data_IF_007162369438
#
_entry.id   IF_007162369438
#
_cell.length_a   1.000
_cell.length_b   1.000
_cell.length_c   1.000
_cell.angle_alpha   90.00
_cell.angle_beta   90.00
_cell.angle_gamma   90.00
#
_symmetry.space_group_name_H-M   'P 1'
#
loop_
_entity.id
_entity.type
_entity.pdbx_description
1 polymer ?
#
# COMPACT_ATOMS: atom_id res chain seq x y z
N UNK A 1 2.71 -5.95 38.55
CA UNK A 1 3.32 -6.42 36.68
C UNK A 1 5.08 -5.88 36.22
N UNK A 2 5.83 -5.34 37.46
CA UNK A 2 6.81 -4.74 37.05
C UNK A 2 7.84 -5.01 38.38
N UNK A 3 7.60 -6.39 38.87
CA UNK A 3 8.82 -6.03 39.46
C UNK A 3 9.78 -6.70 39.27
N UNK A 4 11.34 -6.31 39.16
CA UNK A 4 12.83 -6.50 38.92
C UNK A 4 12.46 -8.34 38.54
N UNK A 5 12.46 -8.65 39.77
CA UNK A 5 11.82 -10.41 39.31
C UNK A 5 11.14 -10.79 38.18
N UNK A 6 9.95 -10.17 38.14
CA UNK A 6 9.23 -10.30 36.77
C UNK A 6 9.88 -10.25 35.08
N UNK A 7 10.46 -9.34 35.18
CA UNK A 7 11.15 -8.77 34.12
C UNK A 7 11.81 -9.45 33.73
N UNK A 8 12.91 -9.94 34.73
CA UNK A 8 14.43 -11.63 34.80
C UNK A 8 13.55 -12.36 34.50
N UNK A 9 12.18 -12.70 34.88
CA UNK A 9 11.61 -14.20 34.62
C UNK A 9 11.34 -13.87 32.72
N UNK A 10 10.85 -12.97 32.21
CA UNK A 10 10.25 -12.58 31.16
C UNK A 10 11.32 -12.65 30.02
N UNK A 11 12.58 -12.12 30.71
CA UNK A 11 13.96 -12.23 30.12
C UNK A 11 14.26 -13.26 29.64
N UNK A 12 14.56 -14.28 30.59
CA UNK A 12 14.93 -15.49 30.43
C UNK A 12 14.35 -16.66 29.87
N UNK A 13 12.69 -16.12 29.66
CA UNK A 13 11.18 -16.83 29.07
C UNK A 13 12.21 -16.27 27.11
N UNK A 14 11.66 -15.18 27.32
CA UNK A 14 12.01 -14.71 26.04
C UNK A 14 13.77 -15.62 25.17
N UNK A 15 14.90 -15.44 25.90
CA UNK A 15 15.76 -16.14 25.48
C UNK A 15 15.64 -17.59 25.04
N UNK A 16 14.79 -18.13 25.81
CA UNK A 16 14.69 -19.59 25.66
C UNK A 16 13.68 -19.46 24.47
N UNK A 17 12.82 -18.71 23.89
CA UNK A 17 12.18 -19.08 22.69
C UNK A 17 12.51 -18.46 21.44
N UNK A 18 13.18 -17.66 21.61
CA UNK A 18 13.86 -16.74 20.56
C UNK A 18 15.50 -16.45 20.70
N UNK A 19 15.94 -16.97 19.37
CA UNK A 19 17.83 -16.58 19.19
C UNK A 19 17.99 -15.28 18.36
N UNK A 20 18.82 -14.46 19.24
CA UNK A 20 19.29 -13.39 18.33
C UNK A 20 19.93 -13.86 16.76
N UNK A 21 19.64 -13.89 15.17
CA UNK A 21 20.30 -14.57 14.73
C UNK A 21 21.04 -13.55 13.78
N UNK A 22 20.51 -12.02 13.62
CA UNK A 22 21.58 -10.97 12.36
C UNK A 22 21.16 -10.15 13.40
N UNK A 23 21.79 -8.54 13.38
CA UNK A 23 21.64 -6.96 13.64
C UNK A 23 22.10 -6.42 12.34
N UNK A 24 21.41 -6.53 11.36
CA UNK A 24 21.56 -5.14 10.55
C UNK A 24 21.56 -3.98 10.85
N UNK A 25 22.25 -2.92 10.69
CA UNK A 25 22.58 -1.79 10.47
C UNK A 25 21.93 -1.24 9.12
N UNK A 26 20.76 0.06 8.85
CA UNK A 26 20.29 0.18 7.83
C UNK A 26 19.60 1.66 8.70
N UNK A 27 19.93 3.24 7.64
CA UNK A 27 19.57 4.61 7.49
C UNK A 27 20.62 4.77 8.47
N UNK A 28 21.95 4.62 7.58
CA UNK A 28 23.04 5.39 8.78
C UNK A 28 23.09 6.92 8.28
N UNK A 29 22.05 6.92 7.90
CA UNK A 29 22.53 9.08 7.22
C UNK A 29 21.59 9.98 7.27
N UNK A 30 21.36 9.87 9.40
CA UNK A 30 19.93 10.17 9.93
C UNK A 30 18.95 9.88 9.51
N UNK A 31 18.50 8.74 8.51
CA UNK A 31 17.24 8.59 8.11
C UNK A 31 16.26 8.04 9.42
N UNK A 32 15.19 7.69 9.46
CA UNK A 32 14.10 7.26 10.35
C UNK A 32 13.60 6.09 9.37
N UNK A 33 13.83 4.85 9.62
CA UNK A 33 13.21 3.95 9.25
C UNK A 33 11.65 3.93 9.70
N UNK A 34 10.84 3.22 8.24
CA UNK A 34 9.43 3.32 8.59
C UNK A 34 9.01 1.85 9.29
N UNK A 35 7.92 2.03 10.45
CA UNK A 35 8.06 1.25 11.05
C UNK A 35 6.94 0.25 10.76
N UNK A 36 5.94 0.80 9.86
CA UNK A 36 4.62 -0.02 8.67
C UNK A 36 5.53 -0.26 7.19
N UNK A 37 6.78 -0.13 7.02
CA UNK A 37 7.17 -0.25 5.57
C UNK A 37 8.09 -1.48 5.83
N UNK A 38 7.67 -2.98 5.22
CA UNK A 38 8.09 -4.16 5.16
C UNK A 38 7.83 -4.68 4.17
N UNK A 39 8.44 -5.21 2.50
CA UNK A 39 8.01 -6.32 2.25
C UNK A 39 8.71 -7.21 1.71
N UNK A 40 8.31 -8.23 2.19
CA UNK A 40 9.22 -9.93 2.19
C UNK A 40 9.17 -10.64 0.71
N UNK A 41 10.30 -10.68 0.16
CA UNK A 41 10.47 -11.77 -1.28
C UNK A 41 9.72 -12.61 -0.68
N UNK A 42 9.41 -13.70 -2.30
CA UNK A 42 8.04 -14.88 -1.78
C UNK A 42 9.24 -16.05 -1.08
N UNK A 43 10.44 -15.87 -1.13
CA UNK A 43 11.47 -17.30 -0.74
C UNK A 43 12.11 -16.93 0.35
N UNK A 44 11.52 -15.82 1.21
CA UNK A 44 11.60 -15.30 2.74
C UNK A 44 13.23 -14.98 2.88
N UNK A 45 13.66 -14.94 1.59
CA UNK A 45 15.66 -14.59 1.48
C UNK A 45 15.44 -13.46 2.03
N UNK A 46 14.70 -11.92 1.27
CA UNK A 46 15.21 -10.99 1.38
C UNK A 46 14.00 -10.08 2.40
N UNK A 47 14.49 -9.31 2.88
CA UNK A 47 13.32 -8.05 3.31
C UNK A 47 13.64 -6.72 2.49
N UNK A 48 12.63 -5.82 1.81
CA UNK A 48 12.65 -4.53 1.73
C UNK A 48 12.27 -3.78 2.89
N UNK A 49 12.61 -2.69 3.04
CA UNK A 49 12.09 -1.94 4.09
C UNK A 49 12.55 -0.48 3.77
N UNK A 50 11.58 0.38 4.05
CA UNK A 50 11.50 2.22 3.82
C UNK A 50 12.23 2.95 5.10
N UNK A 51 13.09 4.08 4.72
CA UNK A 51 13.22 4.84 5.65
C UNK A 51 13.26 6.21 4.99
N UNK A 52 13.36 7.16 5.83
CA UNK A 52 12.93 8.46 5.09
C UNK A 52 13.30 9.67 5.95
N UNK A 53 14.43 10.75 5.92
CA UNK A 53 15.14 11.50 6.01
C UNK A 53 14.52 13.29 5.74
N UNK A 54 14.03 13.88 7.55
CA UNK A 54 13.50 15.30 6.54
C UNK A 54 14.51 16.17 5.82
N UNK A 55 14.15 17.00 4.88
CA UNK A 55 14.83 17.47 4.24
C UNK A 55 14.86 18.98 5.23
N UNK A 56 16.32 19.27 5.03
CA UNK A 56 16.99 20.72 5.92
C UNK A 56 15.87 21.75 5.20
N UNK A 57 15.99 22.36 6.84
CA UNK A 57 15.16 23.92 6.78
C UNK A 57 16.11 24.90 5.89
N UNK A 58 17.56 24.93 6.17
CA UNK A 58 18.38 25.69 4.95
C UNK A 58 19.72 24.86 4.53
N UNK A 59 20.11 24.76 3.15
CA UNK A 59 19.34 25.11 2.05
C UNK A 59 18.33 25.00 1.74
N UNK A 60 17.46 25.22 1.48
CA UNK A 60 15.71 24.65 0.77
C UNK A 60 16.34 24.08 -0.46
N UNK A 61 15.94 22.91 -0.68
CA UNK A 61 15.86 22.15 -2.23
C UNK A 61 15.41 22.96 -3.22
N UNK A 62 16.55 23.05 -4.25
CA UNK A 62 16.42 23.45 -5.19
C UNK A 62 15.02 23.67 -6.11
N UNK A 63 14.40 24.37 -6.94
CA UNK A 63 13.09 24.58 -7.37
C UNK A 63 13.03 23.17 -8.29
N UNK A 64 14.07 23.14 -9.12
CA UNK A 64 14.14 22.35 -10.05
C UNK A 64 14.49 20.38 -9.84
N UNK A 65 14.86 20.60 -8.37
CA UNK A 65 15.13 19.39 -7.88
C UNK A 65 13.37 18.64 -7.34
N UNK A 66 12.36 19.81 -6.89
CA UNK A 66 11.02 19.28 -6.43
C UNK A 66 10.14 19.04 -7.43
N UNK A 67 10.59 20.36 -8.36
CA UNK A 67 9.95 20.01 -9.74
C UNK A 67 10.43 19.63 -10.86
N UNK A 68 10.26 18.03 -11.12
CA UNK A 68 10.93 17.48 -12.49
C UNK A 68 10.55 17.34 -13.37
N UNK A 69 8.96 17.50 -13.35
CA UNK A 69 8.20 17.47 -14.82
C UNK A 69 6.92 18.27 -14.55
N UNK A 70 6.40 18.63 -15.33
CA UNK A 70 4.97 19.58 -15.64
C UNK A 70 3.54 19.00 -14.76
N UNK A 71 3.65 17.65 -14.19
CA UNK A 71 2.42 17.41 -13.85
C UNK A 71 3.14 16.66 -12.54
N UNK A 72 4.20 17.29 -11.85
CA UNK A 72 4.75 17.26 -10.86
C UNK A 72 3.42 18.32 -9.49
N UNK A 73 3.27 17.39 -8.39
CA UNK A 73 2.24 18.34 -7.17
C UNK A 73 2.88 19.12 -6.49
N UNK A 74 2.02 20.11 -5.91
CA UNK A 74 2.01 21.15 -5.24
C UNK A 74 2.70 20.92 -3.57
N UNK A 75 3.82 20.56 -3.57
CA UNK A 75 4.13 20.42 -2.18
C UNK A 75 3.21 21.24 -1.59
N UNK A 76 2.97 20.66 0.14
CA UNK A 76 2.59 21.67 1.20
C UNK A 76 2.68 20.73 2.66
N UNK A 77 2.47 21.78 3.86
CA UNK A 77 2.72 21.20 5.29
C UNK A 77 2.07 20.16 5.41
N UNK A 78 0.82 20.14 4.90
CA UNK A 78 0.44 18.06 5.26
C UNK A 78 0.74 17.25 4.40
N UNK A 79 1.77 17.38 3.66
CA UNK A 79 2.52 16.66 2.67
C UNK A 79 3.77 17.08 2.37
N UNK A 80 4.93 17.05 3.26
CA UNK A 80 5.74 17.07 3.59
C UNK A 80 6.93 16.14 2.29
N UNK A 81 7.63 17.01 1.74
CA UNK A 81 8.48 16.04 0.99
C UNK A 81 9.89 15.57 2.03
N UNK A 82 10.32 14.34 1.75
CA UNK A 82 11.33 13.80 2.40
C UNK A 82 12.24 12.87 1.45
N UNK A 83 13.32 12.83 1.74
CA UNK A 83 14.40 11.91 0.94
C UNK A 83 14.04 10.55 1.82
N UNK A 84 13.15 9.66 0.83
CA UNK A 84 13.61 8.57 0.83
C UNK A 84 14.47 7.49 0.34
N UNK A 85 14.95 6.38 1.10
CA UNK A 85 15.63 5.33 0.99
C UNK A 85 14.79 4.11 1.10
N UNK A 86 15.17 3.02 -0.08
CA UNK A 86 14.58 1.82 0.01
C UNK A 86 15.76 1.05 0.20
N UNK A 87 15.69 -0.08 1.00
CA UNK A 87 16.88 -1.37 1.40
C UNK A 87 16.24 -2.38 1.41
N UNK A 88 17.46 -2.87 1.07
CA UNK A 88 17.31 -4.78 0.63
C UNK A 88 17.98 -5.74 1.17
N UNK A 89 17.51 -6.46 2.31
CA UNK A 89 18.74 -6.95 3.55
C UNK A 89 18.36 -8.25 3.32
N UNK A 90 19.15 -9.36 3.27
CA UNK A 90 19.30 -10.74 3.03
C UNK A 90 19.04 -11.10 4.61
N UNK A 91 17.99 -12.11 4.77
CA UNK A 91 17.37 -12.12 5.91
C UNK A 91 18.71 -13.57 6.82
N UNK A 92 19.20 -14.37 5.86
CA UNK A 92 20.06 -15.33 6.32
C UNK A 92 21.44 -14.66 6.58
N UNK A 93 21.59 -13.67 6.26
CA UNK A 93 23.28 -13.20 5.82
C UNK A 93 23.68 -12.24 7.26
N UNK A 94 22.15 -11.35 7.49
CA UNK A 94 21.89 -10.22 8.00
C UNK A 94 22.70 -8.84 7.58
N UNK A 95 22.97 -9.35 5.74
CA UNK A 95 23.72 -7.81 5.56
C UNK A 95 23.05 -7.30 4.65
N UNK A 96 23.08 -5.53 4.52
CA UNK A 96 22.31 -5.08 3.65
C UNK A 96 23.05 -5.09 2.51
N UNK A 97 22.16 -5.36 1.57
CA UNK A 97 22.64 -5.44 0.00
C UNK A 97 22.87 -4.19 -1.16
N UNK A 98 21.35 -3.51 -1.04
CA UNK A 98 21.94 -3.18 -1.78
C UNK A 98 21.05 -1.61 -1.56
N UNK A 99 20.95 -0.21 -1.41
CA UNK A 99 19.70 0.88 -1.24
C UNK A 99 19.71 1.98 -2.28
N UNK A 100 18.48 1.72 -2.92
CA UNK A 100 17.87 2.86 -4.22
C UNK A 100 17.08 4.18 -3.23
N UNK A 101 17.93 5.69 -3.32
CA UNK A 101 17.56 7.01 -2.80
C UNK A 101 16.82 7.46 -3.83
N UNK A 102 15.48 8.53 -3.17
CA UNK A 102 14.46 9.27 -3.76
C UNK A 102 14.72 10.59 -3.20
N UNK A 103 15.21 11.66 -3.93
CA UNK A 103 15.41 12.76 -3.22
C UNK A 103 13.98 13.91 -3.61
N UNK A 104 13.97 14.38 -2.40
CA UNK A 104 13.01 15.51 -2.74
C UNK A 104 11.38 15.48 -2.97
N UNK A 105 10.93 14.23 -2.74
CA UNK A 105 9.68 13.14 -3.02
C UNK A 105 8.48 13.04 -2.14
N UNK A 106 7.56 12.44 -2.82
CA UNK A 106 6.78 11.97 -1.18
C UNK A 106 6.04 10.41 -2.27
N UNK A 107 7.01 9.62 -1.32
CA UNK A 107 6.57 8.34 -1.17
C UNK A 107 5.82 7.85 0.03
N UNK A 108 4.54 6.96 -0.03
CA UNK A 108 3.62 6.66 1.25
C UNK A 108 4.45 5.86 1.41
N UNK A 109 5.38 5.58 2.61
CA UNK A 109 5.82 3.86 2.94
C UNK A 109 5.14 3.43 4.25
N UNK A 110 4.06 3.83 4.38
CA UNK A 110 3.53 3.31 5.64
C UNK A 110 2.06 2.47 5.25
N UNK A 111 2.45 1.49 5.92
CA UNK A 111 1.36 0.57 5.36
C UNK A 111 1.92 0.38 3.80
N UNK A 112 2.72 -0.34 3.46
CA UNK A 112 3.58 -0.62 2.21
C UNK A 112 2.69 0.70 1.02
N UNK A 113 1.81 1.63 1.28
CA UNK A 113 0.66 2.02 0.38
C UNK A 113 1.40 2.88 -1.06
N UNK A 114 2.89 3.29 -1.09
CA UNK A 114 3.70 3.85 -2.53
C UNK A 114 4.47 2.50 -2.77
N UNK A 115 4.72 1.31 -2.21
CA UNK A 115 5.29 0.12 -2.73
C UNK A 115 4.74 -1.17 -3.07
N UNK A 116 4.89 -1.93 -3.98
CA UNK A 116 4.24 -2.68 -4.46
C UNK A 116 5.18 -3.84 -4.76
N UNK A 117 5.53 -5.29 -4.38
CA UNK A 117 6.20 -6.09 -4.58
C UNK A 117 5.27 -7.51 -4.94
N UNK A 118 5.59 -7.91 -6.10
CA UNK A 118 4.51 -8.50 -7.25
C UNK A 118 5.70 -10.02 -7.30
N UNK A 119 6.07 -10.65 -7.00
CA UNK A 119 7.43 -12.04 -6.89
C UNK A 119 8.27 -11.26 -6.78
N UNK A 120 9.28 -10.83 -7.82
CA UNK A 120 10.35 -9.70 -8.05
C UNK A 120 10.48 -8.73 -8.64
N UNK A 121 9.08 -8.52 -8.69
CA UNK A 121 9.09 -6.81 -9.60
C UNK A 121 8.52 -5.69 -8.52
N UNK A 122 9.42 -5.02 -7.89
CA UNK A 122 9.07 -4.16 -6.84
C UNK A 122 9.10 -2.17 -7.75
N UNK A 123 7.36 -2.36 -7.94
CA UNK A 123 6.79 -1.29 -8.13
C UNK A 123 7.03 0.24 -7.11
N UNK A 124 7.26 1.70 -7.48
CA UNK A 124 7.72 2.52 -6.20
C UNK A 124 6.32 3.87 -7.02
N UNK A 125 6.01 4.31 -6.19
CA UNK A 125 4.99 5.33 -6.46
C UNK A 125 5.70 6.81 -6.10
N UNK A 126 6.28 7.65 -6.82
CA UNK A 126 6.61 9.04 -6.88
C UNK A 126 5.56 9.89 -6.73
N UNK A 127 4.83 9.86 -5.53
CA UNK A 127 3.67 11.03 -5.44
C UNK A 127 3.75 12.38 -5.92
N UNK A 128 4.66 12.73 -5.74
CA UNK A 128 5.77 13.95 -5.81
C UNK A 128 5.95 14.09 -7.61
N UNK A 129 6.50 12.96 -7.89
CA UNK A 129 6.84 13.46 -9.52
C UNK A 129 5.77 12.85 -10.55
N UNK A 130 4.71 12.40 -9.96
CA UNK A 130 3.61 11.74 -10.37
C UNK A 130 4.32 10.68 -11.72
N UNK A 131 5.08 9.59 -11.40
CA UNK A 131 5.94 8.70 -11.86
C UNK A 131 5.96 7.40 -10.59
N UNK A 132 5.63 6.06 -11.62
CA UNK A 132 5.89 5.01 -11.12
C UNK A 132 7.59 4.65 -11.53
N UNK A 133 8.29 4.21 -10.57
CA UNK A 133 9.34 3.33 -10.56
C UNK A 133 9.01 1.95 -10.68
N UNK A 134 9.88 1.08 -11.65
CA UNK A 134 9.85 -0.42 -11.68
C UNK A 134 10.82 -1.02 -11.59
N UNK A 135 11.61 -1.49 -10.65
CA UNK A 135 12.68 -2.40 -10.33
C UNK A 135 12.50 -4.04 -10.42
N UNK A 136 13.12 -4.42 -10.42
CA UNK A 136 13.75 -5.88 -10.28
C UNK A 136 14.43 -5.99 -9.10
N UNK A 137 13.73 -7.02 -8.17
CA UNK A 137 15.01 -7.96 -7.47
C UNK A 137 15.41 -9.01 -8.10
N UNK A 138 16.84 -9.15 -7.66
CA UNK A 138 17.14 -9.45 -8.53
C UNK A 138 17.84 -10.99 -7.69
N UNK A 139 18.10 -11.94 -7.73
CA UNK A 139 18.58 -13.08 -6.71
C UNK A 139 19.72 -12.77 -5.78
N UNK A 140 20.59 -11.62 -6.49
CA UNK A 140 21.73 -11.60 -5.38
C UNK A 140 21.62 -10.10 -4.57
N UNK A 141 19.96 -9.84 -4.30
CA UNK A 141 19.51 -8.85 -3.32
C UNK A 141 19.65 -7.42 -3.71
N UNK A 142 19.84 -7.36 -5.23
CA UNK A 142 20.18 -5.94 -5.73
C UNK A 142 18.59 -5.19 -6.93
N UNK A 143 18.65 -3.76 -6.38
CA UNK A 143 17.50 -3.50 -7.02
C UNK A 143 18.09 -3.34 -8.82
N UNK A 144 17.78 -3.57 -9.49
CA UNK A 144 17.41 -3.43 -11.04
C UNK A 144 16.49 -2.48 -11.65
N UNK A 145 16.74 -1.28 -11.88
CA UNK A 145 16.13 -0.22 -12.80
C UNK A 145 15.39 -1.01 -14.14
N UNK A 146 14.29 -1.44 -14.30
CA UNK A 146 13.34 -1.99 -15.02
C UNK A 146 13.12 -1.08 -16.37
N UNK A 147 12.23 0.15 -15.47
CA UNK A 147 11.76 1.07 -16.13
C UNK A 147 10.90 2.66 -15.39
N UNK A 148 10.80 3.31 -15.51
CA UNK A 148 10.16 4.57 -15.26
C UNK A 148 8.60 4.93 -16.20
N UNK A 149 7.78 4.90 -15.78
CA UNK A 149 6.14 5.23 -16.05
C UNK A 149 6.05 6.70 -15.65
N UNK A 150 5.56 7.53 -16.71
CA UNK A 150 4.82 8.75 -16.38
C UNK A 150 5.21 9.55 -17.42
N UNK A 151 6.08 10.39 -16.81
CA UNK A 151 6.64 11.68 -18.26
C UNK A 151 6.98 10.60 -19.70
N UNK A 152 7.32 9.96 -19.76
CA UNK A 152 7.03 8.61 -20.82
C UNK A 152 6.58 7.39 -20.07
N UNK A 153 6.75 6.57 -21.70
CA UNK A 153 5.97 5.33 -21.26
C UNK A 153 7.08 4.36 -22.53
N UNK A 154 7.73 4.72 -22.84
CA UNK A 154 8.66 3.81 -23.30
C UNK A 154 10.21 4.40 -22.87
N UNK A 155 11.51 3.71 -23.21
CA UNK A 155 12.57 4.40 -22.75
C UNK A 155 13.31 5.18 -23.79
N UNK A 156 12.95 4.89 -25.11
CA UNK A 156 13.46 5.80 -26.09
C UNK A 156 12.21 7.03 -26.83
N UNK A 157 11.53 6.84 -26.32
CA UNK A 157 10.23 8.23 -25.75
C UNK A 157 11.59 9.51 -26.39
N UNK A 158 12.22 9.86 -24.84
CA UNK A 158 13.25 10.94 -25.07
C UNK A 158 13.92 11.28 -26.59
N UNK A 159 14.34 10.51 -26.78
CA UNK A 159 15.24 9.75 -28.03
C UNK A 159 14.59 10.51 -29.35
N UNK A 160 13.30 10.18 -29.52
CA UNK A 160 12.48 10.13 -30.66
C UNK A 160 11.64 12.12 -30.44
N UNK A 161 11.41 12.23 -28.85
CA UNK A 161 11.10 13.86 -29.19
C UNK A 161 12.57 15.12 -29.41
N UNK A 162 13.12 14.66 -29.19
CA UNK A 162 14.66 15.13 -29.10
C UNK A 162 15.02 14.89 -30.48
N UNK A 163 14.76 14.31 -31.36
CA UNK A 163 14.96 14.28 -32.98
C UNK A 163 14.05 15.21 -33.57
N UNK A 164 12.95 15.65 -32.97
CA UNK A 164 11.92 15.90 -33.58
C UNK A 164 11.75 17.27 -33.00
N UNK A 165 11.83 17.93 -31.86
CA UNK A 165 11.73 19.21 -31.19
C UNK A 165 13.41 19.58 -30.58
N UNK A 166 13.77 20.54 -31.81
CA UNK A 166 15.31 21.15 -31.61
C UNK A 166 15.02 22.13 -30.03
N UNK A 167 14.30 21.53 -29.16
CA UNK A 167 14.10 22.14 -27.98
C UNK A 167 14.69 21.17 -26.71
N UNK A 168 14.68 20.37 -27.20
CA UNK A 168 14.68 19.02 -26.88
C UNK A 168 16.47 18.12 -26.62
N UNK A 169 16.92 18.44 -28.02
CA UNK A 169 18.58 18.74 -28.27
C UNK A 169 19.58 19.13 -26.91
N UNK A 170 18.96 20.50 -26.40
CA UNK A 170 19.71 21.72 -25.48
C UNK A 170 19.72 20.90 -23.94
N UNK A 171 19.67 19.01 -24.12
CA UNK A 171 19.86 18.75 -22.69
C UNK A 171 21.18 18.79 -22.58
N UNK A 172 22.33 18.57 -23.05
CA UNK A 172 23.74 18.93 -22.44
C UNK A 172 23.64 19.80 -21.53
N UNK A 173 22.72 20.16 -20.56
CA UNK A 173 23.22 21.20 -19.48
C UNK A 173 22.45 21.22 -18.46
N UNK A 174 22.78 21.06 -17.02
CA UNK A 174 21.59 19.98 -16.01
C UNK A 174 20.75 20.97 -15.89
N UNK A 175 19.45 20.10 -17.02
CA UNK A 175 18.28 21.15 -17.46
C UNK A 175 16.78 20.81 -16.90
N UNK A 176 17.21 20.41 -15.58
CA UNK A 176 15.32 20.27 -14.40
C UNK A 176 14.76 21.69 -15.05
N UNK A 177 15.02 22.90 -15.43
CA UNK A 177 14.25 24.28 -15.48
C UNK A 177 13.45 23.94 -16.54
N UNK A 178 13.60 23.11 -17.57
CA UNK A 178 12.65 22.92 -18.94
C UNK A 178 11.41 21.92 -18.52
N UNK A 179 11.61 20.71 -17.87
CA UNK A 179 10.89 20.00 -17.52
C UNK A 179 9.69 20.26 -16.52
N UNK A 180 9.93 21.45 -16.34
CA UNK A 180 8.52 21.83 -15.42
C UNK A 180 7.46 22.53 -16.39
N UNK A 181 8.32 23.41 -17.51
CA UNK A 181 7.24 24.25 -18.33
C UNK A 181 7.05 23.55 -19.28
N UNK A 182 6.87 22.08 -19.65
CA UNK A 182 6.70 21.39 -20.90
C UNK A 182 5.21 22.05 -21.08
N UNK A 183 4.62 22.02 -22.66
CA UNK A 183 3.21 22.60 -22.46
C UNK A 183 2.66 21.23 -23.01
N UNK A 184 3.30 20.04 -23.12
CA UNK A 184 3.15 18.94 -23.86
C UNK A 184 2.25 17.83 -22.75
N UNK A 185 1.07 16.93 -22.66
CA UNK A 185 0.91 16.17 -21.80
C UNK A 185 1.47 14.69 -21.73
N UNK A 186 2.13 14.36 -20.89
CA UNK A 186 2.88 13.14 -20.21
C UNK A 186 2.11 11.96 -20.85
N UNK A 187 3.29 11.35 -21.39
CA UNK A 187 2.27 10.20 -22.73
C UNK A 187 1.20 9.32 -21.50
N UNK A 188 1.83 8.79 -20.29
CA UNK A 188 0.92 8.01 -19.48
C UNK A 188 -0.42 8.79 -19.41
N UNK A 189 -0.76 9.86 -18.82
CA UNK A 189 -1.48 10.90 -19.18
C UNK A 189 -2.43 10.88 -20.02
N UNK A 190 -1.77 11.26 -21.22
CA UNK A 190 -1.69 11.27 -22.66
C UNK A 190 -3.15 9.86 -22.99
N UNK A 191 -2.37 8.60 -22.85
CA UNK A 191 -3.07 7.44 -22.83
C UNK A 191 -4.17 7.53 -22.35
N UNK A 192 -4.23 8.15 -21.11
CA UNK A 192 -5.23 7.70 -20.46
C UNK A 192 -6.57 8.59 -21.05
N UNK A 193 -6.46 10.06 -21.55
CA UNK A 193 -7.16 10.86 -21.68
C UNK A 193 -7.36 10.35 -23.09
N UNK A 194 -6.53 9.88 -24.46
CA UNK A 194 -6.84 9.27 -25.55
C UNK A 194 -7.69 8.16 -25.15
N UNK A 195 -7.27 7.40 -24.33
CA UNK A 195 -8.40 5.91 -23.96
C UNK A 195 -10.25 6.17 -23.65
N UNK A 196 -10.18 7.27 -23.01
CA UNK A 196 -11.10 8.00 -22.45
C UNK A 196 -12.34 8.53 -23.57
N UNK A 197 -11.47 9.17 -24.69
CA UNK A 197 -11.85 9.81 -26.16
C UNK A 197 -12.30 8.59 -26.89
N UNK A 198 -11.52 7.45 -27.33
CA UNK A 198 -12.11 6.95 -27.83
C UNK A 198 -13.22 5.89 -27.49
N UNK A 199 -13.10 5.69 -26.14
CA UNK A 199 -14.82 5.06 -25.47
C UNK A 199 -15.64 5.83 -25.92
N UNK A 200 -15.67 7.25 -25.69
CA UNK A 200 -16.61 7.94 -25.81
C UNK A 200 -17.24 8.30 -27.50
N UNK A 201 -16.27 8.04 -28.17
CA UNK A 201 -16.49 7.66 -29.75
C UNK A 201 -16.70 6.63 -30.01
N UNK A 202 -17.01 5.27 -29.55
CA UNK A 202 -17.38 4.42 -29.51
C UNK A 202 -18.99 4.55 -29.15
N UNK A 203 -19.01 4.64 -28.19
CA UNK A 203 -20.64 5.12 -27.66
C UNK A 203 -21.43 5.57 -28.08
N UNK A 204 -20.78 6.20 -29.30
CA UNK A 204 -21.19 6.96 -30.48
C UNK A 204 -22.31 8.29 -30.77
N UNK A 205 -22.67 8.10 -29.48
CA UNK A 205 -23.63 9.20 -28.76
C UNK A 205 -23.30 10.83 -28.59
N UNK A 206 -23.59 12.04 -29.08
CA UNK A 206 -23.08 13.21 -29.42
C UNK A 206 -22.55 13.41 -27.52
N UNK A 207 -23.68 13.29 -26.50
CA UNK A 207 -23.24 13.30 -25.59
C UNK A 207 -22.26 12.67 -24.63
N UNK A 208 -22.06 11.76 -24.65
CA UNK A 208 -20.55 10.97 -24.53
C UNK A 208 -19.46 11.90 -24.83
N UNK A 209 -19.31 12.25 -25.99
CA UNK A 209 -18.42 13.38 -27.06
C UNK A 209 -18.27 14.54 -25.89
N UNK A 210 -19.34 15.39 -25.91
CA UNK A 210 -19.74 16.59 -25.05
C UNK A 210 -19.25 16.24 -23.85
N UNK A 211 -20.05 15.26 -22.92
CA UNK A 211 -19.49 15.26 -21.77
C UNK A 211 -17.82 15.18 -21.71
N UNK A 212 -17.22 14.58 -22.60
CA UNK A 212 -15.71 14.54 -22.02
C UNK A 212 -15.08 15.29 -22.30
N UNK A 213 -15.64 16.84 -23.64
CA UNK A 213 -15.10 18.10 -23.38
C UNK A 213 -15.50 18.67 -22.27
N UNK A 214 -16.71 18.31 -21.90
CA UNK A 214 -16.94 19.42 -20.71
C UNK A 214 -15.83 19.08 -19.39
N UNK A 215 -15.91 17.56 -19.14
CA UNK A 215 -15.14 17.49 -18.11
C UNK A 215 -13.30 17.62 -18.50
N UNK A 216 -12.94 17.75 -19.61
CA UNK A 216 -11.73 17.28 -20.00
C UNK A 216 -10.87 18.24 -18.82
N UNK A 217 -10.56 19.33 -19.09
CA UNK A 217 -9.59 20.22 -17.66
C UNK A 217 -9.28 19.46 -16.62
N UNK A 218 -10.59 18.85 -15.57
CA UNK A 218 -10.54 18.16 -14.76
C UNK A 218 -9.62 16.53 -14.91
N UNK A 219 -10.31 15.97 -16.11
CA UNK A 219 -9.48 14.69 -16.26
C UNK A 219 -7.76 15.15 -16.62
N UNK A 220 -7.65 15.88 -17.31
CA UNK A 220 -6.31 16.66 -17.37
C UNK A 220 -5.57 16.79 -15.75
N UNK A 221 -6.62 17.48 -15.11
CA UNK A 221 -5.96 17.52 -13.55
C UNK A 221 -5.62 16.92 -12.56
N UNK A 222 -6.21 15.26 -12.87
CA UNK A 222 -5.76 14.02 -12.08
C UNK A 222 -4.68 13.54 -12.39
N UNK A 223 -4.64 13.28 -10.77
CA UNK A 223 -3.26 12.67 -9.89
C UNK A 223 -3.20 10.98 -9.90
N UNK A 224 -2.38 10.75 -9.78
CA UNK A 224 -1.68 9.38 -9.42
C UNK A 224 -1.58 9.52 -7.86
N UNK A 225 -2.70 8.87 -6.96
CA UNK A 225 -2.91 8.53 -5.83
C UNK A 225 -2.02 7.12 -4.85
N UNK A 226 -2.52 6.45 -5.78
CA UNK A 226 -1.89 5.13 -5.02
C UNK A 226 -1.76 3.86 -6.56
N UNK A 227 -0.91 2.89 -6.41
CA UNK A 227 -1.07 2.31 -7.58
C UNK A 227 -0.84 0.36 -6.54
N UNK A 228 -0.84 -0.49 -7.78
CA UNK A 228 -0.73 -2.11 -7.34
C UNK A 228 -0.10 -2.92 -8.45
N UNK A 229 0.67 -3.96 -8.29
CA UNK A 229 0.89 -4.93 -9.44
C UNK A 229 -0.70 -5.53 -9.60
N UNK A 230 -1.34 -5.90 -10.46
CA UNK A 230 -2.43 -7.13 -10.70
C UNK A 230 -1.11 -8.30 -10.96
N UNK A 231 0.09 -8.16 -11.89
CA UNK A 231 0.76 -8.67 -11.79
C UNK A 231 1.92 -8.60 -12.52
N UNK A 232 2.86 -9.66 -13.18
CA UNK A 232 4.25 -9.21 -13.80
C UNK A 232 4.30 -7.80 -15.06
N UNK A 233 2.81 -7.40 -15.16
CA UNK A 233 2.35 -6.90 -16.59
C UNK A 233 1.50 -5.73 -16.44
N UNK A 234 0.76 -5.68 -15.71
CA UNK A 234 -0.70 -5.11 -15.42
C UNK A 234 0.04 -4.17 -13.73
N UNK A 235 -0.24 -2.63 -14.12
CA UNK A 235 -0.61 -1.90 -13.04
C UNK A 235 -2.32 -1.77 -13.16
N UNK A 236 -2.53 -1.48 -11.49
CA UNK A 236 -3.80 -0.65 -11.41
C UNK A 236 -3.45 0.42 -10.77
N UNK A 237 -3.71 1.98 -11.22
CA UNK A 237 -3.53 2.94 -10.53
C UNK A 237 -4.82 3.79 -10.05
N UNK A 238 -5.12 4.21 -9.22
CA UNK A 238 -6.20 4.74 -8.58
C UNK A 238 -5.58 6.57 -9.21
N UNK A 239 -6.56 7.14 -9.84
CA UNK A 239 -6.64 8.55 -10.56
C UNK A 239 -7.91 9.69 -9.36
N UNK A 240 -6.98 10.72 -8.94
CA UNK A 240 -7.77 11.70 -8.41
C UNK A 240 -7.21 13.58 -8.37
N UNK A 241 -8.08 14.30 -7.56
CA UNK A 241 -7.60 15.82 -7.73
C UNK A 241 -6.64 15.76 -7.06
N UNK A 242 -5.55 16.56 -7.47
CA UNK A 242 -4.63 17.04 -6.55
C UNK A 242 -4.97 17.10 -5.09
N UNK A 243 -5.54 18.25 -4.84
CA UNK A 243 -6.12 18.36 -3.72
C UNK A 243 -6.24 16.79 -2.34
N UNK A 244 -6.61 15.74 -2.83
CA UNK A 244 -6.55 14.63 -2.60
C UNK A 244 -5.55 14.43 -2.18
N UNK A 245 -4.76 14.01 -3.31
CA UNK A 245 -3.48 13.32 -3.28
C UNK A 245 -2.46 14.22 -2.34
N UNK A 246 -2.17 15.53 -2.32
CA UNK A 246 -1.79 16.04 -1.52
C UNK A 246 -2.28 16.47 0.06
N UNK A 247 -3.67 15.79 0.40
CA UNK A 247 -3.97 15.60 1.75
C UNK A 247 -3.94 17.24 1.82
N UNK A 248 -4.45 17.77 1.05
CA UNK A 248 -5.48 19.12 1.05
C UNK A 248 -7.20 19.01 1.68
N UNK A 249 -7.45 18.09 1.24
CA UNK A 249 -8.66 17.60 1.23
C UNK A 249 -8.90 16.76 1.73
N UNK A 250 -9.10 16.17 2.72
CA UNK A 250 -9.72 14.38 3.40
C UNK A 250 -10.82 13.88 2.87
N UNK A 251 -11.74 14.52 1.72
CA UNK A 251 -12.86 13.65 2.08
C UNK A 251 -13.28 12.61 0.79
N UNK A 252 -13.06 11.38 1.09
CA UNK A 252 -13.31 10.36 0.15
C UNK A 252 -14.73 10.53 -0.62
N UNK A 253 -15.45 11.31 -0.97
CA UNK A 253 -16.21 11.29 -1.94
C UNK A 253 -15.85 11.93 -3.32
N UNK A 254 -14.93 12.55 -3.67
CA UNK A 254 -14.20 13.43 -4.32
C UNK A 254 -13.99 12.06 -5.83
N UNK A 255 -14.64 12.25 -6.93
CA UNK A 255 -14.55 11.62 -8.09
C UNK A 255 -13.32 10.93 -8.58
N UNK A 256 -13.26 9.62 -8.27
CA UNK A 256 -11.70 9.15 -8.38
C UNK A 256 -11.91 7.93 -9.48
N UNK A 257 -10.81 7.84 -10.25
CA UNK A 257 -10.83 6.50 -11.47
C UNK A 257 -9.37 5.73 -11.20
N UNK A 258 -10.37 4.54 -11.59
CA UNK A 258 -8.99 3.13 -11.69
C UNK A 258 -8.65 3.01 -12.72
N UNK A 259 -7.50 3.02 -13.08
CA UNK A 259 -7.02 2.52 -14.69
C UNK A 259 -5.82 1.32 -14.56
N UNK A 260 -6.27 0.22 -15.46
CA UNK A 260 -5.28 -0.63 -15.83
C UNK A 260 -4.69 -0.56 -16.77
N UNK A 261 -3.08 -1.24 -16.95
CA UNK A 261 -2.57 0.09 -17.76
C UNK A 261 -1.12 -1.04 -17.91
N UNK A 262 -0.96 -1.67 -19.36
CA UNK A 262 -0.13 -2.65 -19.46
C UNK A 262 1.25 -2.18 -19.52
N UNK A 263 2.42 -2.21 -18.50
CA UNK A 263 3.48 -2.03 -18.62
C UNK A 263 4.28 -2.06 -19.84
N UNK A 264 4.27 -3.50 -20.70
CA UNK A 264 4.71 -3.56 -21.73
C UNK A 264 4.48 -2.99 -23.05
N UNK A 265 2.76 -3.41 -23.01
CA UNK A 265 2.77 -2.85 -24.38
C UNK A 265 2.43 -1.54 -24.31
N UNK A 266 2.36 -0.50 -23.08
CA UNK A 266 2.21 0.69 -22.97
C UNK A 266 1.15 1.07 -23.10
N UNK A 267 0.09 0.33 -23.25
CA UNK A 267 -1.63 0.27 -23.20
C UNK A 267 -2.48 0.14 -21.77
N UNK A 268 -3.48 1.38 -21.99
CA UNK A 268 -4.30 1.80 -21.40
C UNK A 268 -5.51 0.72 -21.10
N UNK A 269 -5.47 -0.54 -20.41
CA UNK A 269 -7.03 -1.57 -21.02
C UNK A 269 -8.11 -1.24 -20.67
N UNK A 270 -8.55 -0.55 -19.39
CA UNK A 270 -9.49 -0.31 -19.04
C UNK A 270 -9.41 1.00 -17.95
N UNK A 271 -10.47 2.11 -17.60
CA UNK A 271 -10.87 3.03 -16.96
C UNK A 271 -12.01 2.76 -16.62
N UNK A 272 -12.37 2.81 -14.70
CA UNK A 272 -13.42 2.52 -14.03
C UNK A 272 -13.40 3.65 -13.35
N UNK A 273 -14.84 4.64 -12.95
CA UNK A 273 -15.07 5.37 -11.92
C UNK A 273 -15.47 4.99 -10.46
N UNK A 274 -15.29 5.52 -9.59
CA UNK A 274 -15.12 4.98 -7.91
C UNK A 274 -16.63 4.72 -7.80
N UNK A 275 -17.46 4.75 -8.62
CA UNK A 275 -18.76 4.12 -9.18
C UNK A 275 -19.37 3.00 -9.61
N UNK A 276 -18.43 2.39 -10.14
CA UNK A 276 -18.39 1.59 -11.03
C UNK A 276 -18.95 0.09 -10.82
N UNK A 277 -20.14 -0.44 -10.86
CA UNK A 277 -20.94 -1.80 -10.77
C UNK A 277 -19.74 -3.03 -10.86
N UNK A 278 -19.53 -2.61 -12.57
CA UNK A 278 -18.22 -4.11 -13.10
C UNK A 278 -17.28 -4.04 -12.59
N UNK A 279 -16.62 -3.10 -12.08
CA UNK A 279 -15.42 -3.22 -10.84
C UNK A 279 -16.19 -3.87 -9.78
N UNK A 280 -17.10 -3.28 -8.99
CA UNK A 280 -17.53 -3.73 -7.92
C UNK A 280 -17.45 -5.69 -8.15
N UNK A 281 -18.13 -6.20 -9.31
CA UNK A 281 -18.45 -7.31 -9.55
C UNK A 281 -16.91 -8.33 -9.72
N UNK A 282 -16.42 -7.02 -10.24
CA UNK A 282 -14.84 -8.40 -10.85
C UNK A 282 -13.78 -8.14 -8.86
N UNK A 283 -14.48 -7.00 -8.37
CA UNK A 283 -13.51 -7.36 -6.71
C UNK A 283 -14.36 -7.96 -6.23
N UNK A 284 -16.12 -8.13 -5.79
CA UNK A 284 -15.93 -9.51 -5.00
C UNK A 284 -15.94 -10.80 -5.45
N UNK A 285 -16.00 -11.12 -7.08
CA UNK A 285 -15.89 -12.34 -7.47
C UNK A 285 -14.20 -12.89 -7.52
N UNK A 286 -13.20 -11.97 -7.41
CA UNK A 286 -11.80 -12.19 -8.00
C UNK A 286 -11.38 -11.34 -6.79
N UNK A 287 -11.39 -11.43 -5.35
CA UNK A 287 -10.49 -10.67 -4.37
C UNK A 287 -9.85 -10.83 -4.26
N UNK A 288 -9.32 -12.55 -4.31
CA UNK A 288 -8.18 -12.79 -4.14
C UNK A 288 -6.67 -12.21 -5.35
N UNK A 289 -7.17 -12.06 -6.21
CA UNK A 289 -6.21 -11.89 -7.19
C UNK A 289 -5.80 -10.55 -7.26
N UNK A 290 -7.02 -9.76 -6.19
CA UNK A 290 -6.95 -8.56 -5.73
C UNK A 290 -5.62 -8.01 -4.43
N UNK A 291 -5.60 -9.09 -3.89
CA UNK A 291 -4.45 -9.53 -2.90
C UNK A 291 -3.28 -10.32 -3.31
N UNK A 292 -3.17 -10.26 -4.44
CA UNK A 292 -1.95 -11.18 -4.48
C UNK A 292 -0.64 -10.87 -4.45
N UNK A 293 -0.33 -10.24 -3.93
CA UNK A 293 0.92 -10.33 -3.40
C UNK A 293 1.92 -11.21 -2.53
N UNK A 294 1.19 -12.56 -2.20
CA UNK A 294 1.33 -13.63 -1.61
C UNK A 294 1.19 -14.92 -2.03
N UNK A 295 -0.01 -14.41 -3.22
CA UNK A 295 -0.36 -16.01 -3.74
C UNK A 295 0.36 -16.93 -4.47
N UNK A 296 1.75 -16.43 -4.61
CA UNK A 296 2.57 -17.40 -5.08
C UNK A 296 3.69 -17.90 -4.40
N UNK A 297 3.54 -17.63 -2.55
CA UNK A 297 4.31 -18.06 -2.06
C UNK A 297 3.30 -19.26 -1.43
N UNK A 298 4.31 -20.68 -0.87
CA UNK A 298 4.29 -21.77 -0.75
C UNK A 298 3.23 -21.51 1.06
N UNK A 299 3.39 -20.23 1.66
CA UNK A 299 3.30 -19.77 2.86
C UNK A 299 1.29 -19.62 3.33
N UNK A 300 1.05 -19.55 1.85
CA UNK A 300 -0.23 -18.86 1.53
C UNK A 300 -0.70 -19.87 0.81
N UNK A 301 -1.50 -20.84 1.56
CA UNK A 301 -2.32 -21.66 1.42
C UNK A 301 -3.90 -21.74 1.38
N UNK A 302 -3.86 -20.49 2.27
CA UNK A 302 -5.70 -20.74 2.55
C UNK A 302 -6.01 -19.30 2.32
N UNK A 303 -6.58 -18.85 1.78
CA UNK A 303 -6.69 -17.39 1.49
C UNK A 303 -7.92 -17.15 1.97
N UNK A 304 -8.51 -16.49 3.10
CA UNK A 304 -9.75 -16.38 3.74
C UNK A 304 -10.25 -14.44 3.19
N UNK A 305 -10.58 -14.78 2.06
CA UNK A 305 -11.51 -13.37 1.15
C UNK A 305 -13.14 -13.76 1.11
N UNK A 306 -13.88 -12.54 0.64
CA UNK A 306 -14.81 -12.88 0.00
C UNK A 306 -15.04 -13.85 -1.43
N UNK A 307 -14.23 -14.08 -2.19
CA UNK A 307 -14.33 -14.73 -3.53
C UNK A 307 -14.22 -16.28 -2.98
N UNK A 308 -13.55 -16.35 -2.03
CA UNK A 308 -12.85 -17.98 -1.23
C UNK A 308 -13.52 -18.33 -0.33
N UNK A 309 -14.52 -17.48 0.86
CA UNK A 309 -14.72 -17.96 1.77
C UNK A 309 -16.30 -17.59 2.20
N UNK A 310 -17.13 -18.13 2.35
CA UNK A 310 -18.47 -17.96 2.46
C UNK A 310 -18.99 -17.02 3.59
N UNK A 311 -18.11 -17.25 4.43
CA UNK A 311 -18.35 -16.44 6.19
C UNK A 311 -17.69 -15.07 5.81
N UNK A 312 -16.73 -15.17 5.19
CA UNK A 312 -16.11 -13.39 4.69
C UNK A 312 -16.99 -12.85 3.80
N UNK A 313 -17.55 -13.63 2.89
CA UNK A 313 -18.41 -13.24 1.92
C UNK A 313 -19.98 -12.93 2.40
N UNK A 314 -20.16 -13.48 3.45
CA UNK A 314 -21.36 -12.54 4.22
C UNK A 314 -21.26 -11.77 5.13
N UNK A 315 -20.24 -11.37 5.85
CA UNK A 315 -19.93 -10.40 6.54
C UNK A 315 -19.42 -8.91 5.08
N UNK A 316 -19.05 -9.45 4.04
CA UNK A 316 -18.95 -8.31 3.25
C UNK A 316 -20.33 -7.91 2.68
N UNK A 317 -21.15 -8.94 2.39
CA UNK A 317 -22.64 -9.12 2.06
C UNK A 317 -23.79 -7.76 3.15
N UNK A 318 -23.28 -7.98 4.44
CA UNK A 318 -23.83 -7.51 5.56
C UNK A 318 -23.50 -5.89 5.96
N UNK A 319 -22.04 -5.58 5.02
CA UNK A 319 -21.27 -4.64 5.72
C UNK A 319 -21.79 -4.09 4.57
N UNK A 320 -21.90 -3.90 2.76
CA UNK A 320 -22.65 -3.37 2.08
C UNK A 320 -24.33 -3.15 2.01
N UNK A 321 -25.24 -3.95 2.79
CA UNK A 321 -26.83 -3.86 3.03
C UNK A 321 -26.39 -2.80 4.21
N UNK A 322 -25.38 -3.14 5.01
CA UNK A 322 -26.27 -1.96 6.09
C UNK A 322 -25.56 -0.52 5.50
N UNK A 323 -24.71 -0.63 4.74
CA UNK A 323 -24.48 1.30 4.05
C UNK A 323 -25.59 1.40 3.02
N UNK A 324 -26.07 0.63 2.28
CA UNK A 324 -27.56 1.04 1.44
C UNK A 324 -28.34 1.18 2.03
N UNK A 325 -28.80 0.53 3.36
CA UNK A 325 -29.90 0.82 4.21
C UNK A 325 -29.34 2.44 4.91
N UNK A 326 -28.45 2.74 4.82
CA UNK A 326 -28.28 3.66 6.03
C UNK A 326 -28.60 5.21 5.48
N UNK A 327 -28.76 5.89 6.46
CA UNK A 327 -29.46 7.19 6.52
C UNK A 327 -28.72 8.08 5.70
N UNK A 328 -28.93 8.82 4.65
CA UNK A 328 -27.73 9.38 3.21
C UNK A 328 -26.95 8.42 2.82
N UNK A 329 -27.15 6.67 3.23
CA UNK A 329 -26.72 5.71 2.37
C UNK A 329 -27.42 5.49 0.51
N UNK A 330 -26.71 4.14 0.40
CA UNK A 330 -27.64 4.06 -0.80
C UNK A 330 -26.59 3.23 -2.07
N UNK A 331 -27.13 2.67 -2.99
CA UNK A 331 -26.40 1.45 -3.66
C UNK A 331 -24.98 2.29 -4.26
N UNK A 332 -25.16 3.74 -4.86
CA UNK A 332 -23.81 4.21 -5.30
C UNK A 332 -23.15 4.32 -3.98
N UNK A 333 -22.91 5.29 -2.78
CA UNK A 333 -22.56 5.05 -2.00
C UNK A 333 -22.00 3.70 -1.35
N UNK A 334 -22.65 2.32 -1.18
CA UNK A 334 -22.32 1.21 -0.69
C UNK A 334 -20.90 0.98 -2.10
N UNK A 335 -21.52 1.28 -3.12
CA UNK A 335 -19.95 0.75 -4.44
C UNK A 335 -19.02 1.52 -3.71
N UNK A 336 -19.03 2.72 -4.12
CA UNK A 336 -17.73 3.90 -3.76
C UNK A 336 -17.29 3.40 -2.35
N UNK A 337 -17.67 3.37 -1.27
CA UNK A 337 -16.60 2.79 0.25
C UNK A 337 -16.29 1.15 -0.51
N UNK A 338 -16.93 0.24 -1.26
CA UNK A 338 -16.32 -1.20 -1.29
C UNK A 338 -15.02 -0.87 -2.04
N UNK A 339 -15.02 0.18 -3.09
CA UNK A 339 -13.92 0.02 -4.46
C UNK A 339 -13.27 1.25 -3.40
N UNK A 340 -13.31 2.19 -2.40
CA UNK A 340 -12.68 2.45 -1.76
C UNK A 340 -11.25 2.04 -1.15
N UNK A 341 -11.44 0.72 -0.80
CA UNK A 341 -10.50 -0.35 -0.23
C UNK A 341 -8.96 -0.27 -1.87
N UNK A 342 -9.02 -0.32 -2.84
CA UNK A 342 -8.40 -0.41 -4.00
C UNK A 342 -7.72 0.90 -3.88
N UNK A 343 -6.61 0.99 -4.93
CA UNK A 343 -5.89 -0.26 -4.81
C UNK A 343 -5.30 -0.73 -3.07
N UNK A 344 -5.03 -2.04 -3.28
CA UNK A 344 -4.52 -2.51 -2.10
C UNK A 344 -3.12 -2.59 -2.37
N UNK A 345 -2.80 -2.04 -0.62
CA UNK A 345 -1.55 -2.31 -0.16
C UNK A 345 -0.64 -3.59 -0.13
N UNK A 346 0.52 -3.84 -0.92
CA UNK A 346 1.38 -5.01 -1.13
C UNK A 346 1.14 -5.85 0.36
N UNK A 347 1.33 -6.93 0.36
CA UNK A 347 1.83 -7.95 2.02
C UNK A 347 0.55 -7.42 2.96
N UNK A 348 -0.50 -6.71 2.48
CA UNK A 348 -1.58 -6.39 4.29
C UNK A 348 -2.08 -7.03 4.39
N UNK A 349 -1.94 -8.38 4.16
CA UNK A 349 -3.05 -9.44 4.23
C UNK A 349 -2.32 -10.70 5.54
N UNK A 350 -2.68 -10.97 6.42
CA UNK A 350 -2.37 -12.40 6.62
C UNK A 350 -2.93 -13.69 6.01
N UNK A 351 -2.13 -14.63 6.05
CA UNK A 351 -2.85 -15.76 5.48
C UNK A 351 -3.05 -17.22 6.65
N UNK A 352 -2.83 -17.18 8.18
CA UNK A 352 -2.75 -17.47 9.11
C UNK A 352 -4.25 -18.37 9.34
N UNK A 353 -4.26 -19.73 9.53
CA UNK A 353 -5.01 -20.13 9.85
C UNK A 353 -6.04 -19.67 10.77
N UNK A 354 -5.44 -18.85 12.00
CA UNK A 354 -6.08 -18.48 13.27
C UNK A 354 -7.32 -17.42 12.20
N UNK A 355 -7.09 -16.59 11.82
CA UNK A 355 -7.94 -15.93 10.96
C UNK A 355 -8.53 -16.49 10.17
N UNK A 356 -8.54 -17.37 9.60
CA UNK A 356 -9.86 -18.66 8.92
C UNK A 356 -11.09 -18.32 9.22
N UNK A 357 -11.82 -17.37 8.51
CA UNK A 357 -13.60 -17.78 9.24
C UNK A 357 -14.20 -18.71 9.22
N UNK A 358 -13.76 -19.52 8.42
CA UNK A 358 -14.07 -21.06 7.94
C UNK A 358 -14.05 -21.95 9.35
N UNK A 359 -12.97 -21.54 10.15
CA UNK A 359 -12.23 -22.02 10.93
C UNK A 359 -12.71 -21.89 12.68
N UNK A 360 -12.61 -20.43 12.51
CA UNK A 360 -13.05 -19.46 13.61
C UNK A 360 -13.90 -18.59 13.73
N UNK A 361 -14.83 -18.44 14.54
CA UNK A 361 -15.82 -17.08 14.71
C UNK A 361 -14.95 -16.55 15.59
N UNK A 362 -14.55 -15.11 15.18
CA UNK A 362 -14.64 -14.28 16.35
C UNK A 362 -14.92 -12.87 15.46
N UNK A 363 -14.51 -11.22 16.49
CA UNK A 363 -15.36 -10.61 16.23
C UNK A 363 -14.32 -9.57 15.56
N UNK A 364 -14.55 -9.08 14.36
CA UNK A 364 -13.28 -8.45 13.17
C UNK A 364 -13.17 -6.54 13.89
N UNK A 365 -13.95 -6.41 14.59
CA UNK A 365 -14.12 -5.27 15.20
C UNK A 365 -12.44 -5.29 16.07
N UNK A 366 -11.98 -6.13 16.54
CA UNK A 366 -10.84 -6.60 17.70
C UNK A 366 -9.62 -7.19 16.86
N UNK A 367 -10.08 -7.41 15.73
CA UNK A 367 -8.98 -9.08 15.16
C UNK A 367 -9.13 -8.93 14.22
N UNK A 368 -8.39 -8.41 12.76
CA UNK A 368 -8.76 -8.96 11.43
C UNK A 368 -8.06 -9.67 10.27
N UNK A 369 -8.08 -10.15 9.10
CA UNK A 369 -7.07 -10.62 8.00
C UNK A 369 -6.22 -9.52 7.93
N UNK A 370 -7.00 -8.73 7.45
CA UNK A 370 -6.36 -7.22 7.52
C UNK A 370 -5.54 -6.30 8.37
N UNK A 371 -4.13 -6.50 8.39
CA UNK A 371 -3.17 -6.18 9.12
C UNK A 371 -3.07 -4.58 9.07
N UNK A 372 -3.77 -4.54 9.95
CA UNK A 372 -4.06 -2.84 10.44
C UNK A 372 -4.38 -2.41 11.84
N UNK A 373 -4.14 -1.30 12.79
CA UNK A 373 -4.02 -1.53 14.05
C UNK A 373 -5.54 -1.49 14.12
N UNK A 374 -6.06 -2.26 14.79
CA UNK A 374 -7.51 -2.38 15.60
C UNK A 374 -7.84 -1.41 17.11
N UNK A 375 -9.02 -1.48 17.58
CA UNK A 375 -9.08 -0.68 18.94
C UNK A 375 -8.54 -1.79 20.07
N UNK A 376 -7.76 -1.33 21.04
CA UNK A 376 -7.58 -2.41 22.12
C UNK A 376 -8.90 -2.41 22.98
N UNK A 377 -9.58 -3.65 22.89
CA UNK A 377 -10.67 -3.80 23.96
C UNK A 377 -9.96 -4.17 25.27
N UNK A 378 -10.47 -4.15 26.21
CA UNK A 378 -10.83 -4.93 27.67
C UNK A 378 -10.78 -5.76 28.15
N UNK A 379 -11.13 -6.89 27.41
CA UNK A 379 -11.75 -7.44 27.24
C UNK A 379 -10.57 -8.97 26.17
N UNK A 380 -10.40 -9.86 26.63
CA UNK A 380 -9.92 -10.99 25.47
C UNK A 380 -10.84 -11.27 25.05
N UNK A 381 -10.11 -11.09 23.08
CA UNK A 381 -10.56 -11.92 22.02
C UNK A 381 -10.77 -13.09 22.25
N UNK A 382 -12.05 -13.59 21.66
CA UNK A 382 -12.58 -14.59 22.03
C UNK A 382 -12.73 -15.56 20.61
N UNK A 383 -11.78 -16.88 20.22
CA UNK A 383 -12.27 -17.91 19.19
C UNK A 383 -12.86 -18.86 19.15
N UNK A 384 -13.69 -18.77 18.79
CA UNK A 384 -14.72 -19.91 18.99
C UNK A 384 -14.83 -20.83 17.94
N UNK A 385 -14.68 -22.18 17.90
CA UNK A 385 -14.86 -23.11 16.48
C UNK A 385 -16.02 -23.14 15.71
N UNK A 386 -15.96 -23.21 14.30
CA UNK A 386 -17.36 -23.17 13.44
C UNK A 386 -17.82 -24.13 13.68
N UNK A 387 -17.23 -25.35 14.08
CA UNK A 387 -17.73 -26.55 14.15
C UNK A 387 -18.59 -26.66 15.23
N UNK A 388 -17.99 -26.68 16.33
CA UNK A 388 -18.64 -27.17 17.51
C UNK A 388 -19.42 -25.80 18.54
N UNK A 389 -19.05 -24.61 17.86
CA UNK A 389 -19.27 -23.66 18.92
C UNK A 389 -18.45 -23.39 20.17
N UNK A 390 -17.63 -24.46 20.49
CA UNK A 390 -16.79 -24.40 21.32
C UNK A 390 -15.72 -23.08 21.66
N UNK A 391 -15.33 -22.57 22.54
CA UNK A 391 -14.32 -21.45 23.05
C UNK A 391 -12.63 -22.47 22.91
N UNK A 392 -12.15 -22.13 21.53
CA UNK A 392 -10.83 -22.92 21.46
C UNK A 392 -10.12 -21.86 21.95
N UNK A 393 -9.35 -20.68 22.35
CA UNK A 393 -8.61 -19.94 22.69
C UNK A 393 -9.04 -18.56 23.06
N UNK A 394 -8.03 -17.63 23.65
CA UNK A 394 -8.06 -16.48 23.90
C UNK A 394 -7.15 -15.50 23.78
N UNK A 395 -7.18 -14.73 22.97
CA UNK A 395 -5.98 -13.58 22.78
C UNK A 395 -6.17 -12.52 23.43
N UNK A 396 -4.86 -12.27 24.60
CA UNK A 396 -5.26 -11.04 25.48
C UNK A 396 -4.00 -9.84 25.24
N UNK A 397 -4.53 -9.03 24.48
CA UNK A 397 -3.63 -7.70 23.94
C UNK A 397 -2.97 -6.59 24.99
N UNK A 398 -4.39 -6.27 25.81
CA UNK A 398 -3.79 -5.13 26.55
C UNK A 398 -2.95 -5.55 28.34
N UNK A 399 -2.38 -4.85 28.79
CA UNK A 399 -1.28 -4.35 29.97
C UNK A 399 -2.42 -5.19 31.29
N UNK A 400 -2.29 -6.35 31.39
CA UNK A 400 -2.71 -6.49 32.61
C UNK A 400 -2.85 -5.86 34.16
N UNK A 401 -3.18 -4.98 34.30
CA UNK A 401 -3.35 -4.44 36.06
C UNK A 401 -2.82 -2.83 35.93
N UNK A 402 -2.57 -2.33 35.13
CA UNK A 402 -3.00 -0.98 35.03
C UNK A 402 -4.32 -0.28 35.23
N UNK A 403 -4.33 1.15 35.85
CA UNK A 403 -5.51 1.72 35.89
C UNK A 403 -5.76 2.58 34.42
N UNK A 404 -7.12 1.94 33.85
CA UNK A 404 -7.12 2.82 32.58
C UNK A 404 -7.60 4.15 32.48
N UNK A 405 -6.82 4.97 31.67
CA UNK A 405 -7.20 6.32 31.37
C UNK A 405 -8.13 6.23 30.24
N UNK A 406 -9.45 6.39 30.20
CA UNK A 406 -10.44 6.22 28.93
C UNK A 406 -10.36 7.69 28.17
N UNK A 407 -9.29 8.39 28.33
CA UNK A 407 -9.00 9.38 27.46
C UNK A 407 -8.74 9.45 26.52
N UNK A 408 -7.56 8.00 25.80
CA UNK A 408 -6.75 7.71 24.89
C UNK A 408 -7.06 6.81 24.44
N UNK A 409 -7.72 6.75 23.34
CA UNK A 409 -7.95 5.44 22.22
C UNK A 409 -7.09 4.50 21.60
N UNK A 410 -6.58 3.45 22.71
CA UNK A 410 -5.36 2.68 22.70
C UNK A 410 -5.69 1.61 21.25
N UNK A 411 -4.61 1.61 20.19
CA UNK A 411 -4.37 0.78 19.11
C UNK A 411 -3.73 -0.41 19.32
N UNK A 412 -4.12 -1.42 18.94
CA UNK A 412 -3.08 -2.54 19.02
C UNK A 412 -2.74 -3.32 17.23
N UNK A 413 -1.65 -3.74 16.64
CA UNK A 413 -1.50 -4.30 15.81
C UNK A 413 -1.45 -6.06 16.07
N UNK A 414 -2.06 -6.42 15.40
CA UNK A 414 -1.40 -8.04 15.69
C UNK A 414 -0.78 -8.85 13.95
N UNK A 415 0.09 -9.49 14.39
CA UNK A 415 0.56 -10.43 13.57
C UNK A 415 0.68 -11.55 14.10
N UNK A 416 0.05 -12.21 13.31
CA UNK A 416 -0.14 -13.94 12.74
C UNK A 416 0.98 -14.77 12.21
N UNK A 417 1.53 -15.75 12.70
CA UNK A 417 2.50 -16.77 12.32
C UNK A 417 1.54 -17.50 11.37
N UNK A 418 1.78 -17.92 9.76
CA UNK A 418 0.93 -18.81 8.97
C UNK A 418 0.95 -19.53 9.40
N UNK A 419 1.78 -20.77 10.04
CA UNK A 419 1.84 -22.12 9.99
C UNK A 419 2.05 -21.99 11.87
N UNK A 420 3.03 -21.94 12.51
CA UNK A 420 3.43 -22.07 13.94
C UNK A 420 1.81 -21.07 14.64
N UNK A 421 2.06 -22.04 15.79
CA UNK A 421 0.99 -21.79 16.97
C UNK A 421 1.36 -20.28 17.63
N UNK A 422 1.55 -19.08 16.91
CA UNK A 422 2.34 -18.06 17.71
C UNK A 422 1.92 -16.64 16.55
N UNK A 423 1.71 -15.76 18.13
CA UNK A 423 1.37 -14.31 17.15
C UNK A 423 1.79 -13.15 18.05
N UNK A 424 1.64 -11.87 17.78
CA UNK A 424 2.42 -11.48 17.93
C UNK A 424 1.10 -9.71 18.08
N UNK A 425 1.40 -8.96 19.34
CA UNK A 425 0.62 -8.07 19.24
C UNK A 425 1.48 -6.75 19.89
N UNK A 426 1.45 -5.85 19.08
CA UNK A 426 1.81 -4.05 19.56
C UNK A 426 1.20 -3.64 20.08
N UNK A 427 1.38 -2.67 20.79
CA UNK A 427 0.78 -1.78 21.33
C UNK A 427 1.32 -0.47 21.50
N UNK A 428 1.07 0.97 21.36
CA UNK A 428 1.44 2.18 21.30
C UNK A 428 0.99 2.64 22.70
N UNK A 429 1.38 2.85 23.92
CA UNK A 429 1.25 4.07 25.00
C UNK A 429 2.17 4.67 24.95
N UNK A 430 1.38 5.97 24.70
CA UNK A 430 2.30 7.49 24.88
C UNK A 430 3.31 6.93 24.00
N UNK A 431 4.38 7.04 24.40
CA UNK A 431 5.92 7.22 23.77
C UNK A 431 6.80 6.35 23.33
N UNK A 432 6.21 4.41 24.40
CA UNK A 432 6.60 3.68 24.81
C UNK A 432 5.92 2.23 23.89
N UNK A 433 6.42 1.27 23.00
CA UNK A 433 5.68 -0.22 22.55
C UNK A 433 5.80 -0.70 23.37
N UNK A 434 4.27 -1.71 23.68
CA UNK A 434 4.75 -2.97 24.65
C UNK A 434 4.25 -3.52 23.31
N UNK A 435 5.36 -5.24 23.39
CA UNK A 435 4.99 -5.74 22.22
C UNK A 435 4.92 -6.97 23.68
N UNK A 436 3.78 -8.18 22.82
CA UNK A 436 3.24 -9.35 23.39
C UNK A 436 3.19 -10.64 23.09
N UNK A 437 4.03 -11.92 22.94
CA UNK A 437 3.97 -13.16 22.48
C UNK A 437 3.24 -13.70 23.21
N UNK A 438 1.97 -14.12 22.03
CA UNK A 438 1.37 -14.93 22.13
C UNK A 438 1.46 -16.77 21.49
N UNK A 439 1.64 -17.53 22.49
CA UNK A 439 1.77 -18.95 22.14
C UNK A 439 1.23 -19.50 22.65
N UNK A 440 0.55 -20.94 21.70
CA UNK A 440 -0.18 -21.99 22.36
C UNK A 440 0.12 -22.56 23.26
N UNK A 441 0.28 -22.61 24.21
CA UNK A 441 0.85 -23.78 25.07
C UNK A 441 0.12 -25.28 24.61
N UNK A 442 0.75 -26.01 24.10
CA UNK A 442 0.06 -27.56 23.95
C UNK A 442 0.54 -28.35 25.04
N UNK A 443 -0.53 -28.64 26.22
CA UNK A 443 -0.13 -29.59 27.15
C UNK A 443 0.12 -30.90 26.15
N UNK A 444 1.66 -31.22 26.38
CA UNK A 444 2.26 -32.28 26.41
C UNK A 444 1.42 -33.77 27.13
#
# INVERSE_FOLDING_TARGET
GNDQRSLNIRGRLFERFFSLLHVANVASNGEHLNRECSLFTDDCRYVIVGSAAYLPEEPHPHFFEVYRNNESVTPNPRSPLEDYSLHIIDLHTGRLCDTRTFKCDKIILSHNQGLYLYRNILAVLSVQQQTIHVFQVTPEGTFLDVRTIGRFCYEDDLLTLSAVYSEAQAEGQPGFSRLYKEKSINSLKHRLLVYLWRRAEQDGSATAKRRFFQFFDQLRQLRMWKMQLLDEHHLFIKYTSEDVVTLRVTDPSQPSFFVVYNMVTTEVIAVFENTSDMLLELFENFCDLFRNATLHSEAVQFPCSASSNNFARQVQRRFKDTIVNAKYGGHTEAVRRLLGQLPISAQSYSSSPYLDLSLFSYDDKWVSVMERPKTCGDHPIRFYARDSGLLKFKIQAGLLGRPINHAVRRLVAFTFHPFEPFAISVQRTNAEYVVNFHMRHGCV
#
